data_IF_949857290124
#
_entry.id   IF_949857290124
#
_cell.length_a   1.000
_cell.length_b   1.000
_cell.length_c   1.000
_cell.angle_alpha   90.00
_cell.angle_beta   90.00
_cell.angle_gamma   90.00
#
_symmetry.space_group_name_H-M   'P 1'
#
loop_
_entity.id
_entity.type
_entity.pdbx_description
1 polymer ?
#
# COMPACT_ATOMS: atom_id res chain seq x y z
N UNK A 1 20.26 37.22 -0.91
CA UNK A 1 19.81 36.45 -1.81
C UNK A 1 18.54 35.85 -1.40
N UNK A 2 17.16 36.06 -1.64
CA UNK A 2 16.06 36.29 -1.65
C UNK A 2 15.39 35.04 -1.93
N UNK A 3 15.33 33.54 -0.99
CA UNK A 3 14.51 32.75 -1.40
C UNK A 3 12.88 33.18 -1.65
N UNK A 4 12.56 33.18 -2.76
CA UNK A 4 11.23 32.68 -3.66
C UNK A 4 10.76 31.55 -2.64
N UNK A 5 9.51 31.55 -1.66
CA UNK A 5 8.58 30.83 -1.86
C UNK A 5 7.87 30.61 -2.66
N UNK A 6 7.71 29.06 -2.97
CA UNK A 6 6.40 28.97 -4.23
C UNK A 6 5.34 29.43 -4.41
N UNK A 7 4.89 30.47 -4.41
CA UNK A 7 3.88 31.45 -4.31
C UNK A 7 2.69 30.30 -4.47
N UNK A 8 1.79 30.09 -3.62
CA UNK A 8 0.34 29.58 -3.66
C UNK A 8 -0.11 30.05 -4.83
N UNK A 9 -1.20 29.37 -5.94
CA UNK A 9 -1.52 29.26 -6.85
C UNK A 9 -3.06 30.02 -6.26
N UNK A 10 -3.44 31.46 -6.54
CA UNK A 10 -4.34 32.54 -5.98
C UNK A 10 -5.91 31.85 -6.59
N UNK A 11 -5.98 30.61 -7.09
CA UNK A 11 -7.32 29.68 -8.49
C UNK A 11 -7.69 28.93 -7.08
N UNK A 12 -6.38 28.11 -6.14
CA UNK A 12 -6.38 27.05 -5.27
C UNK A 12 -7.49 27.11 -4.46
N UNK A 13 -8.99 26.35 -3.72
CA UNK A 13 -9.72 27.23 -3.23
C UNK A 13 -9.09 26.55 -1.57
N UNK A 14 -8.85 27.50 -0.91
CA UNK A 14 -8.95 26.91 0.38
C UNK A 14 -9.24 25.93 1.32
N UNK A 15 -10.55 25.60 1.14
CA UNK A 15 -11.83 24.62 1.15
C UNK A 15 -11.47 23.47 0.19
N UNK A 16 -10.78 22.82 -0.50
CA UNK A 16 -10.16 22.11 -1.18
C UNK A 16 -10.05 20.64 -0.01
N UNK A 17 -10.87 20.06 -0.65
CA UNK A 17 -11.00 18.53 0.23
C UNK A 17 -10.25 18.01 -0.28
N UNK A 18 -9.64 17.85 1.33
CA UNK A 18 -8.27 16.55 1.58
C UNK A 18 -9.13 14.85 1.43
N UNK A 19 -8.17 14.06 0.16
CA UNK A 19 -9.34 12.81 -0.17
C UNK A 19 -8.38 11.71 1.30
N UNK A 20 -8.78 10.99 1.91
CA UNK A 20 -8.00 10.11 2.90
C UNK A 20 -7.68 8.85 1.64
N UNK A 21 -6.78 8.39 1.81
CA UNK A 21 -6.26 7.33 1.33
C UNK A 21 -5.34 6.28 1.92
N UNK A 22 -5.02 4.75 1.56
CA UNK A 22 -4.38 3.78 2.29
C UNK A 22 -3.57 3.18 1.21
N UNK A 23 -2.31 3.47 1.10
CA UNK A 23 -1.06 2.67 0.33
C UNK A 23 -0.24 1.34 1.33
N UNK A 24 0.12 0.02 0.49
CA UNK A 24 0.75 -0.61 0.96
C UNK A 24 2.55 -0.65 -0.04
N UNK A 25 3.29 -1.12 0.96
CA UNK A 25 4.61 -1.42 0.64
C UNK A 25 4.58 -2.72 0.89
N UNK A 26 4.44 -3.54 -0.47
CA UNK A 26 4.46 -4.91 -0.36
C UNK A 26 6.01 -5.31 0.17
N UNK A 27 6.01 -5.87 0.98
CA UNK A 27 7.97 -6.78 1.29
C UNK A 27 8.30 -8.05 1.22
N UNK A 28 9.19 -8.34 0.86
CA UNK A 28 10.40 -9.16 0.73
C UNK A 28 11.58 -9.56 1.04
N UNK A 29 12.04 -10.53 1.56
CA UNK A 29 13.33 -10.91 1.75
C UNK A 29 13.77 -10.92 0.00
N UNK A 30 15.38 -10.60 -0.33
CA UNK A 30 15.73 -11.00 -1.22
C UNK A 30 16.50 -12.19 -1.60
N UNK A 31 15.39 -13.14 -2.08
CA UNK A 31 15.02 -14.53 -3.05
C UNK A 31 17.09 -14.89 -2.92
N UNK A 32 17.38 -14.31 -3.32
CA UNK A 32 18.56 -14.56 -3.97
C UNK A 32 19.71 -13.96 -2.75
N UNK A 33 19.52 -14.00 -2.05
CA UNK A 33 20.47 -14.11 -0.53
C UNK A 33 19.95 -14.03 0.57
N UNK A 34 19.10 -15.19 0.65
CA UNK A 34 18.28 -15.03 1.95
C UNK A 34 19.10 -15.74 3.41
N UNK A 35 20.64 -15.83 3.62
CA UNK A 35 21.33 -15.99 4.72
C UNK A 35 21.97 -14.62 4.80
N UNK A 36 22.27 -14.02 3.88
CA UNK A 36 22.53 -12.25 3.91
C UNK A 36 21.73 -11.86 4.68
N UNK A 37 22.03 -10.56 5.30
CA UNK A 37 21.18 -9.58 5.90
C UNK A 37 20.90 -8.41 4.22
N UNK A 38 20.03 -9.42 3.36
CA UNK A 38 20.09 -9.14 1.87
C UNK A 38 18.58 -7.92 2.08
N UNK A 39 19.30 -7.06 1.19
CA UNK A 39 18.07 -5.45 0.82
C UNK A 39 17.12 -6.02 0.97
N UNK A 40 15.69 -5.61 1.71
CA UNK A 40 14.60 -5.93 1.70
C UNK A 40 14.29 -5.09 0.44
N UNK A 41 13.00 -6.03 -0.07
CA UNK A 41 12.93 -5.84 -1.86
C UNK A 41 11.68 -4.84 -1.46
N UNK A 42 10.92 -4.26 -2.28
CA UNK A 42 9.11 -3.47 -2.01
C UNK A 42 9.03 -4.06 -3.53
N UNK A 43 7.76 -4.57 -3.65
CA UNK A 43 6.96 -4.66 -4.83
C UNK A 43 6.56 -2.80 -5.31
N UNK A 44 7.08 -2.83 -6.64
CA UNK A 44 5.97 -1.56 -7.30
C UNK A 44 5.59 -1.84 -8.05
N UNK A 45 5.08 -0.57 -8.42
CA UNK A 45 3.97 -0.39 -9.76
C UNK A 45 4.52 0.98 -10.87
N UNK A 46 4.49 0.37 -11.82
CA UNK A 46 4.59 1.68 -12.98
C UNK A 46 3.30 1.87 -13.66
N UNK A 47 2.29 3.32 -13.13
CA UNK A 47 1.25 3.48 -13.65
C UNK A 47 1.46 3.52 -14.92
N UNK A 48 0.27 3.43 -15.80
CA UNK A 48 0.37 3.76 -17.46
C UNK A 48 0.58 5.69 -17.85
N UNK A 49 1.28 5.90 -18.70
CA UNK A 49 1.79 6.88 -18.95
C UNK A 49 0.53 8.10 -19.23
N UNK A 50 -0.74 7.92 -20.06
CA UNK A 50 -1.59 8.76 -20.34
C UNK A 50 -2.48 9.29 -19.13
N UNK A 51 -2.30 8.37 -18.16
CA UNK A 51 -2.41 8.90 -16.91
C UNK A 51 -2.56 10.30 -16.28
N UNK A 52 -3.97 11.62 -16.47
CA UNK A 52 -3.75 12.42 -16.07
C UNK A 52 -3.40 13.02 -14.67
N UNK A 53 -3.17 11.88 -14.26
CA UNK A 53 -2.55 12.48 -12.62
C UNK A 53 -1.14 11.28 -12.33
N UNK A 54 0.03 11.58 -12.02
CA UNK A 54 1.36 11.02 -12.25
C UNK A 54 1.13 9.94 -13.13
N UNK A 55 0.89 9.89 -14.75
CA UNK A 55 1.45 9.11 -15.39
C UNK A 55 3.03 8.43 -15.54
N UNK A 56 3.20 7.31 -15.77
CA UNK A 56 3.96 7.12 -15.65
C UNK A 56 5.20 6.84 -14.53
N UNK A 57 4.94 7.31 -13.42
CA UNK A 57 5.21 7.57 -12.25
C UNK A 57 5.21 6.30 -11.32
N UNK A 58 6.47 5.80 -11.00
CA UNK A 58 6.48 4.41 -9.81
C UNK A 58 5.57 5.32 -8.50
N UNK A 59 5.29 3.86 -8.16
CA UNK A 59 3.89 4.03 -6.98
C UNK A 59 3.78 2.63 -6.57
N UNK A 60 3.08 2.35 -5.62
CA UNK A 60 2.27 1.50 -4.62
C UNK A 60 1.34 0.96 -4.79
N UNK A 61 0.83 -0.50 -4.74
CA UNK A 61 -0.56 -0.33 -4.26
C UNK A 61 -1.47 0.38 -3.43
N UNK A 62 -2.28 0.93 -3.95
CA UNK A 62 -3.74 2.10 -3.21
C UNK A 62 -4.02 2.69 -3.42
N UNK A 63 -5.04 3.34 -2.65
CA UNK A 63 -5.97 4.11 -3.16
C UNK A 63 -6.90 4.87 -2.35
N UNK A 64 -8.22 5.75 -2.46
CA UNK A 64 -8.83 6.37 -1.90
C UNK A 64 -9.77 5.22 -0.81
N UNK A 65 -9.40 5.71 0.36
CA UNK A 65 -10.60 4.87 1.28
C UNK A 65 -12.04 4.96 1.29
N UNK A 66 -12.66 4.23 0.83
CA UNK A 66 -14.31 4.48 0.59
C UNK A 66 -14.78 4.03 1.83
N UNK A 67 -16.11 5.20 1.88
CA UNK A 67 -17.25 5.24 2.89
C UNK A 67 -17.56 3.69 3.92
N UNK A 68 -17.46 3.00 3.23
CA UNK A 68 -18.02 1.75 3.14
C UNK A 68 -16.81 0.98 4.06
N UNK A 69 -15.59 1.50 3.58
CA UNK A 69 -14.06 0.84 4.62
C UNK A 69 -14.18 1.33 5.92
N UNK A 70 -14.97 2.72 5.84
CA UNK A 70 -14.78 3.14 7.41
C UNK A 70 -15.95 2.69 8.29
N UNK A 71 -17.57 2.22 7.72
CA UNK A 71 -18.69 1.80 8.62
C UNK A 71 -18.38 0.80 8.99
N UNK A 72 -17.48 -0.43 8.11
CA UNK A 72 -17.60 -1.90 8.14
C UNK A 72 -17.20 -2.22 9.82
N UNK A 73 -18.54 -2.26 10.83
CA UNK A 73 -18.45 -2.61 12.13
C UNK A 73 -18.42 -3.84 12.28
N UNK A 74 -18.66 -4.55 11.25
CA UNK A 74 -18.91 -6.39 11.49
C UNK A 74 -17.84 -7.34 11.05
N UNK A 75 -16.80 -6.40 10.71
CA UNK A 75 -15.22 -7.21 10.18
C UNK A 75 -14.89 -8.24 11.32
N UNK A 76 -14.47 -9.16 10.80
CA UNK A 76 -13.34 -9.72 12.18
C UNK A 76 -12.51 -9.87 11.81
N UNK A 77 -11.44 -9.98 12.80
CA UNK A 77 -10.13 -9.65 12.66
C UNK A 77 -9.27 -10.38 13.33
N UNK A 78 -8.23 -11.26 12.85
CA UNK A 78 -7.14 -11.96 13.09
C UNK A 78 -5.94 -10.97 13.67
N UNK A 79 -5.52 -10.22 13.68
CA UNK A 79 -4.87 -9.31 14.83
C UNK A 79 -5.59 -8.59 15.34
N UNK A 80 -4.30 -7.41 15.77
CA UNK A 80 -4.22 -6.63 16.37
C UNK A 80 -5.94 -5.74 16.68
N UNK A 81 -6.61 -5.46 15.42
CA UNK A 81 -7.73 -4.84 15.33
C UNK A 81 -7.86 -3.10 15.64
N UNK A 82 -8.82 -2.63 15.10
CA UNK A 82 -9.07 -1.29 15.24
C UNK A 82 -8.79 -0.20 15.98
N UNK A 83 -9.04 -0.49 17.58
CA UNK A 83 -8.89 -0.02 18.48
C UNK A 83 -6.95 0.19 18.46
N UNK A 84 -6.25 -1.17 18.59
CA UNK A 84 -4.66 -0.65 18.73
C UNK A 84 -3.94 -0.07 17.26
N UNK A 85 -4.94 -0.18 16.31
CA UNK A 85 -4.50 0.49 15.07
C UNK A 85 -5.12 2.14 15.50
N UNK A 86 -5.93 2.58 15.66
CA UNK A 86 -6.21 3.82 16.25
C UNK A 86 -4.95 4.33 17.21
N UNK A 87 -4.44 3.79 18.34
CA UNK A 87 -3.60 4.29 18.62
C UNK A 87 -1.72 4.55 18.04
N UNK A 88 -1.62 3.13 16.89
CA UNK A 88 -0.99 3.40 16.45
C UNK A 88 -0.67 4.56 14.73
N UNK A 89 -2.17 4.36 14.65
CA UNK A 89 -1.97 5.53 13.18
C UNK A 89 -2.35 7.42 14.11
N UNK A 90 -2.45 7.18 15.61
CA UNK A 90 -3.16 8.73 15.89
C UNK A 90 -4.25 9.19 15.27
N UNK A 91 -5.37 7.98 15.18
CA UNK A 91 -6.37 8.28 14.60
C UNK A 91 -7.87 7.35 15.38
N UNK A 92 -8.59 8.40 14.55
CA UNK A 92 -10.08 7.65 15.91
C UNK A 92 -10.22 6.19 15.55
N UNK A 93 -10.97 4.93 15.65
CA UNK A 93 -11.24 4.24 15.59
C UNK A 93 -11.62 3.72 13.97
N UNK A 94 -13.08 4.73 14.01
CA UNK A 94 -13.54 4.38 12.57
C UNK A 94 -12.52 4.73 11.40
N UNK A 95 -11.73 5.78 11.59
CA UNK A 95 -10.90 5.88 10.39
C UNK A 95 -9.43 5.10 10.27
N UNK A 96 -9.45 4.41 11.80
CA UNK A 96 -7.72 3.34 11.49
C UNK A 96 -8.67 2.13 10.80
N UNK A 97 -9.90 1.92 11.30
CA UNK A 97 -10.67 0.50 10.55
C UNK A 97 -10.59 1.02 9.20
N UNK A 98 -11.20 2.47 8.59
CA UNK A 98 -11.02 2.51 7.16
C UNK A 98 -10.11 2.46 6.23
N UNK A 99 -8.84 2.96 7.13
CA UNK A 99 -7.39 2.73 6.75
C UNK A 99 -7.11 1.52 6.47
N UNK A 100 -7.04 0.55 7.54
CA UNK A 100 -6.64 -0.57 7.01
C UNK A 100 -7.51 -1.35 6.30
N UNK A 101 -8.77 -1.34 6.02
CA UNK A 101 -9.91 -2.10 5.31
C UNK A 101 -9.49 -1.73 3.60
N UNK A 102 -9.40 -0.06 3.61
CA UNK A 102 -8.78 0.17 2.35
C UNK A 102 -7.34 -0.33 1.60
N UNK A 103 -6.24 -0.26 2.78
CA UNK A 103 -5.01 -0.78 2.33
C UNK A 103 -5.46 -2.36 1.82
N UNK A 104 -5.68 -2.96 2.49
CA UNK A 104 -6.28 -4.12 2.07
C UNK A 104 -6.86 -4.71 0.61
N UNK A 105 -8.10 -4.11 0.46
CA UNK A 105 -9.32 -3.66 -0.59
C UNK A 105 -8.15 -3.43 -1.87
N UNK A 106 -7.92 -2.50 -2.02
CA UNK A 106 -6.54 -1.68 -2.54
C UNK A 106 -5.34 -3.12 -3.12
N UNK A 107 -4.87 -3.51 -1.95
CA UNK A 107 -4.06 -4.42 -2.13
C UNK A 107 -4.52 -5.81 -3.39
N UNK A 108 -5.94 -6.13 -2.72
CA UNK A 108 -6.31 -7.27 -3.75
C UNK A 108 -6.37 -6.63 -5.07
N UNK A 109 -7.83 -5.90 -5.26
CA UNK A 109 -7.70 -5.03 -6.63
C UNK A 109 -6.93 -4.63 -7.54
N UNK A 110 -5.25 -4.19 -6.88
CA UNK A 110 -4.46 -4.05 -7.67
C UNK A 110 -3.38 -5.45 -7.85
N UNK A 111 -3.55 -6.14 -6.84
CA UNK A 111 -2.34 -6.97 -6.83
C UNK A 111 -2.93 -8.76 -6.91
N UNK A 112 -4.42 -9.04 -6.64
CA UNK A 112 -4.63 -10.45 -6.85
C UNK A 112 -4.24 -10.78 -4.99
N UNK A 113 -3.46 -9.99 -4.03
CA UNK A 113 -3.18 -10.34 -3.05
C UNK A 113 -4.33 -9.98 -1.63
N UNK A 114 -4.86 -10.88 -0.85
CA UNK A 114 -6.41 -10.14 -0.09
C UNK A 114 -5.36 -10.55 1.13
N UNK A 115 -5.49 -10.14 1.65
CA UNK A 115 -5.14 -10.03 3.69
C UNK A 115 -6.06 -10.31 4.36
N UNK A 116 -6.53 -11.89 3.83
CA UNK A 116 -7.72 -12.27 4.83
C UNK A 116 -7.29 -13.75 5.12
N UNK A 117 -8.14 -14.25 6.06
CA UNK A 117 -7.93 -15.61 6.84
C UNK A 117 -7.68 -16.16 8.15
N UNK A 118 -7.68 -17.13 8.62
CA UNK A 118 -7.64 -17.80 9.60
C UNK A 118 -6.56 -18.19 10.05
N UNK A 119 -5.59 -18.85 9.08
CA UNK A 119 -4.20 -19.58 9.38
C UNK A 119 -3.07 -18.62 8.84
N UNK A 120 -2.09 -19.22 8.76
CA UNK A 120 -0.64 -18.51 8.21
C UNK A 120 -0.61 -17.80 6.74
N UNK A 121 -2.47 -18.37 6.08
CA UNK A 121 -2.76 -18.45 4.62
C UNK A 121 -3.47 -16.61 4.07
N UNK A 122 -2.56 -16.50 3.32
CA UNK A 122 -3.38 -15.38 2.32
C UNK A 122 -3.90 -15.47 1.22
N UNK A 123 -5.33 -15.17 0.88
CA UNK A 123 -5.77 -15.32 -0.44
C UNK A 123 -5.35 -14.80 -1.35
N UNK A 124 -4.72 -15.81 -2.24
CA UNK A 124 -4.47 -15.65 -3.46
C UNK A 124 -4.85 -15.99 -4.62
N UNK A 125 -5.24 -14.93 -5.92
CA UNK A 125 -6.09 -15.15 -6.92
C UNK A 125 -5.65 -16.15 -7.97
N UNK A 126 -4.18 -16.68 -7.79
CA UNK A 126 -3.31 -17.35 -8.73
C UNK A 126 -2.82 -18.44 -7.98
N UNK A 127 -2.23 -19.50 -8.59
CA UNK A 127 -1.52 -20.84 -8.06
C UNK A 127 -0.62 -20.80 -8.64
N UNK A 128 0.54 -20.61 -8.05
CA UNK A 128 1.76 -20.58 -8.59
C UNK A 128 2.66 -22.07 -9.03
N UNK A 129 2.16 -22.38 -10.52
CA UNK A 129 2.40 -23.12 -11.38
C UNK A 129 3.49 -24.41 -11.33
N UNK A 130 4.44 -23.26 -10.39
CA UNK A 130 5.95 -24.13 -10.60
C UNK A 130 6.03 -24.90 -9.42
N UNK A 131 5.20 -25.38 -8.62
CA UNK A 131 4.55 -26.88 -8.09
C UNK A 131 3.96 -27.57 -8.13
N UNK A 132 4.26 -28.73 -9.40
CA UNK A 132 3.55 -29.29 -9.78
C UNK A 132 2.46 -30.41 -8.89
N UNK A 133 2.21 -29.44 -7.89
CA UNK A 133 1.27 -30.24 -6.64
C UNK A 133 -0.49 -29.62 -7.21
N UNK A 134 -1.31 -29.59 -8.35
CA UNK A 134 -2.53 -29.25 -7.72
C UNK A 134 -3.18 -29.62 -6.55
N UNK A 135 -2.72 -29.57 -5.35
CA UNK A 135 -3.73 -29.23 -4.11
C UNK A 135 -4.05 -28.40 -3.69
N UNK A 136 -5.42 -28.29 -3.51
CA UNK A 136 -6.63 -27.57 -3.05
C UNK A 136 -6.40 -26.95 -2.04
N UNK A 137 -5.66 -25.87 -1.97
CA UNK A 137 -5.37 -25.02 -0.80
C UNK A 137 -6.52 -24.85 0.37
N UNK A 138 -6.37 -25.60 1.60
CA UNK A 138 -7.61 -24.93 2.68
C UNK A 138 -7.84 -24.30 2.72
N UNK A 139 -9.71 -23.49 1.79
CA UNK A 139 -9.24 -22.61 2.42
C UNK A 139 -8.68 -21.10 1.09
N UNK A 140 -8.69 -21.62 -0.08
CA UNK A 140 -8.63 -21.04 -1.16
C UNK A 140 -9.59 -20.68 -2.20
N UNK A 141 -9.94 -19.83 -2.67
CA UNK A 141 -10.71 -19.47 -3.53
C UNK A 141 -9.85 -20.15 -5.45
N UNK A 142 -10.96 -20.42 -6.17
CA UNK A 142 -10.17 -20.94 -7.41
C UNK A 142 -10.17 -19.43 -8.31
N UNK A 143 -9.23 -19.59 -9.20
CA UNK A 143 -8.59 -18.36 -9.94
C UNK A 143 -9.89 -17.57 -10.46
N UNK A 144 -10.98 -18.10 -10.66
CA UNK A 144 -12.00 -17.62 -11.28
C UNK A 144 -12.86 -16.63 -9.89
N UNK A 145 -12.90 -17.35 -9.03
CA UNK A 145 -14.10 -17.03 -8.17
C UNK A 145 -13.47 -15.86 -7.42
N UNK A 146 -11.77 -15.52 -6.85
CA UNK A 146 -10.76 -14.72 -6.69
C UNK A 146 -11.00 -13.41 -7.73
N UNK A 147 -10.95 -13.72 -9.01
CA UNK A 147 -11.30 -12.61 -9.79
C UNK A 147 -12.45 -12.39 -10.21
N UNK A 148 -13.33 -12.89 -10.11
CA UNK A 148 -14.87 -12.40 -9.66
C UNK A 148 -15.18 -11.73 -8.40
N UNK A 149 -14.57 -11.47 -7.27
CA UNK A 149 -14.56 -11.25 -6.47
C UNK A 149 -13.85 -9.73 -6.54
N UNK A 150 -12.61 -9.68 -6.66
CA UNK A 150 -11.79 -8.51 -6.97
C UNK A 150 -12.41 -7.67 -8.17
N UNK A 151 -12.81 -8.16 -9.04
CA UNK A 151 -13.91 -7.31 -10.28
C UNK A 151 -14.87 -6.34 -9.81
N UNK A 152 -15.96 -7.55 -8.60
CA UNK A 152 -16.81 -6.33 -8.01
C UNK A 152 -16.38 -5.50 -7.16
N UNK A 153 -15.05 -6.05 -6.40
CA UNK A 153 -14.55 -4.34 -5.67
C UNK A 153 -14.49 -3.23 -6.08
N UNK A 154 -13.38 -4.02 -7.12
CA UNK A 154 -12.92 -2.83 -8.46
C UNK A 154 -13.83 -2.10 -9.28
N UNK A 155 -15.17 -2.65 -8.89
CA UNK A 155 -16.50 -2.02 -9.94
C UNK A 155 -17.56 -1.84 -8.84
N UNK A 156 -17.09 -1.29 -7.55
CA UNK A 156 -17.63 -1.15 -6.41
C UNK A 156 -19.40 -1.94 -6.31
N UNK A 157 -19.55 -2.59 -6.76
CA UNK A 157 -20.37 -3.56 -6.87
C UNK A 157 -20.87 -4.74 -5.24
N UNK A 158 -19.69 -4.18 -4.36
CA UNK A 158 -19.53 -5.07 -3.16
C UNK A 158 -18.43 -4.35 -2.27
N UNK A 159 -19.11 -4.28 -1.07
CA UNK A 159 -17.68 -3.73 0.01
C UNK A 159 -16.85 -4.86 0.53
N UNK A 160 -15.37 -4.81 0.73
CA UNK A 160 -14.36 -5.36 1.30
C UNK A 160 -15.07 -5.96 2.86
N UNK A 161 -15.99 -5.36 3.09
CA UNK A 161 -16.62 -6.12 4.39
C UNK A 161 -17.37 -7.17 4.40
N UNK A 162 -18.27 -6.63 3.14
CA UNK A 162 -19.63 -7.39 2.76
C UNK A 162 -19.03 -8.84 2.29
N UNK A 163 -17.65 -8.81 1.30
CA UNK A 163 -16.91 -9.59 0.76
C UNK A 163 -16.35 -10.53 1.94
N UNK A 164 -15.41 -9.86 2.78
CA UNK A 164 -14.66 -10.99 4.46
C UNK A 164 -15.93 -11.29 5.16
N UNK A 165 -17.35 -10.88 5.38
CA UNK A 165 -18.39 -11.22 5.88
C UNK A 165 -18.88 -12.23 5.59
N UNK A 166 -19.25 -12.81 4.32
CA UNK A 166 -19.87 -13.22 3.75
C UNK A 166 -18.88 -14.53 2.75
N UNK A 167 -17.82 -14.72 3.14
CA UNK A 167 -16.35 -15.69 2.98
C UNK A 167 -15.93 -15.90 4.40
N UNK A 168 -16.78 -15.19 5.72
CA UNK A 168 -16.20 -16.03 7.43
C UNK A 168 -14.91 -15.20 7.09
N UNK A 169 -14.07 -14.38 6.28
CA UNK A 169 -12.64 -14.38 5.92
C UNK A 169 -12.31 -13.05 7.15
N UNK A 170 -11.80 -13.52 8.28
CA UNK A 170 -11.13 -12.31 9.69
C UNK A 170 -10.31 -11.60 8.89
N UNK A 171 -9.50 -9.99 8.50
CA UNK A 171 -8.87 -9.54 8.13
C UNK A 171 -7.37 -9.69 8.68
N UNK A 172 -6.49 -10.33 8.21
CA UNK A 172 -4.70 -10.40 8.70
C UNK A 172 -4.28 -9.22 8.63
N UNK A 173 -4.65 -8.20 9.39
CA UNK A 173 -4.37 -6.95 9.84
C UNK A 173 -2.40 -7.02 10.30
N UNK A 174 -2.58 -8.80 10.97
CA UNK A 174 -1.54 -8.89 11.76
C UNK A 174 -0.07 -8.89 10.41
N UNK A 175 -0.36 -8.87 9.38
CA UNK A 175 0.58 -8.38 7.77
C UNK A 175 0.58 -7.22 7.50
N UNK A 176 0.21 -6.14 8.19
CA UNK A 176 0.32 -4.70 8.14
C UNK A 176 1.13 -4.31 9.50
N UNK A 177 2.23 -3.48 9.23
CA UNK A 177 2.69 -2.48 10.17
C UNK A 177 2.46 -1.01 9.61
N UNK A 178 2.38 0.23 10.64
CA UNK A 178 1.89 1.59 10.65
C UNK A 178 3.21 1.94 9.61
N UNK A 179 3.67 2.53 8.63
CA UNK A 179 4.78 3.41 8.20
C UNK A 179 4.97 4.64 8.63
N UNK A 180 3.87 5.56 7.71
CA UNK A 180 4.10 6.67 7.16
C UNK A 180 2.94 7.58 6.52
N UNK A 181 2.49 8.75 7.24
CA UNK A 181 1.41 9.27 6.99
C UNK A 181 1.96 10.92 6.22
N UNK A 182 1.09 10.94 5.10
CA UNK A 182 1.37 12.06 3.86
C UNK A 182 0.46 13.07 3.76
N UNK A 183 0.31 14.24 3.81
CA UNK A 183 -0.60 14.91 3.90
C UNK A 183 0.18 15.78 2.76
N UNK A 184 -0.27 16.12 1.35
CA UNK A 184 -0.52 16.66 -0.01
C UNK A 184 -0.62 18.23 0.53
N UNK A 185 0.46 19.31 0.40
CA UNK A 185 0.57 20.24 0.47
C UNK A 185 -0.63 21.16 0.32
N UNK A 186 -0.92 22.48 0.54
CA UNK A 186 -1.87 23.31 -0.13
C UNK A 186 -1.74 23.58 -1.06
N UNK A 187 -2.68 24.48 -1.99
CA UNK A 187 -2.46 25.11 -3.46
C UNK A 187 -1.79 23.43 -4.09
N UNK A 188 -2.74 22.79 -4.47
CA UNK A 188 -2.36 21.58 -5.48
C UNK A 188 -3.76 20.83 -6.18
N UNK A 189 -4.40 21.06 -7.22
CA UNK A 189 -5.49 20.52 -7.64
C UNK A 189 -6.27 19.43 -6.74
N UNK A 190 -5.35 18.27 -6.61
CA UNK A 190 -5.51 17.04 -6.00
C UNK A 190 -4.56 17.05 -4.45
N UNK A 191 -5.36 16.50 -3.58
CA UNK A 191 -5.09 16.70 -2.10
C UNK A 191 -5.48 15.42 -1.85
N UNK A 192 -3.97 14.16 -1.04
CA UNK A 192 -4.78 13.12 -0.17
C UNK A 192 -3.58 13.37 0.80
N UNK A 193 -4.65 12.76 2.00
CA UNK A 193 -3.69 12.43 3.20
C UNK A 193 -3.93 10.73 2.99
N UNK A 194 -2.68 10.18 2.99
CA UNK A 194 -2.76 8.78 2.54
C UNK A 194 -1.70 8.37 3.73
N UNK A 195 -2.45 6.91 3.88
CA UNK A 195 -1.86 6.39 5.10
C UNK A 195 -1.02 5.08 4.27
N UNK A 196 0.37 5.18 4.92
CA UNK A 196 1.61 4.20 4.11
C UNK A 196 1.01 2.95 5.41
N UNK A 197 1.64 1.58 4.75
CA UNK A 197 1.60 0.59 5.58
C UNK A 197 2.47 -0.11 4.73
N UNK A 198 3.51 -1.12 5.61
CA UNK A 198 4.25 -1.82 5.16
C UNK A 198 3.63 -3.67 5.19
N UNK A 199 3.30 -4.26 4.18
CA UNK A 199 2.96 -5.44 4.10
C UNK A 199 3.71 -6.14 4.31
N UNK A 200 3.48 -7.48 4.83
CA UNK A 200 4.65 -8.61 5.16
C UNK A 200 3.98 -9.82 4.69
N UNK A 201 3.68 -10.25 3.93
CA UNK A 201 3.10 -11.50 2.99
C UNK A 201 3.97 -12.69 3.44
N UNK A 202 3.59 -14.07 4.01
CA UNK A 202 4.17 -15.22 3.96
C UNK A 202 4.89 -15.16 2.67
N UNK A 203 6.30 -15.86 3.10
CA UNK A 203 7.07 -16.43 2.12
C UNK A 203 6.83 -16.94 0.64
N UNK A 204 7.21 -16.96 -0.47
CA UNK A 204 6.83 -17.63 -1.95
C UNK A 204 5.08 -17.03 -1.89
N UNK A 205 5.12 -15.63 -1.17
CA UNK A 205 3.95 -14.99 -1.98
C UNK A 205 4.08 -14.17 -3.24
N UNK A 206 3.69 -14.44 -4.31
CA UNK A 206 3.74 -13.39 -5.58
C UNK A 206 2.61 -12.45 -5.94
N UNK A 207 2.98 -10.96 -5.77
CA UNK A 207 1.63 -10.28 -6.41
C UNK A 207 1.47 -10.41 -7.80
N UNK A 208 0.58 -10.16 -8.59
CA UNK A 208 0.39 -10.00 -9.72
C UNK A 208 0.07 -9.00 -10.39
N UNK A 209 -0.04 -8.14 -11.17
CA UNK A 209 -0.37 -6.86 -11.69
C UNK A 209 -1.72 -7.32 -11.85
N UNK A 210 -3.22 -6.12 -11.51
CA UNK A 210 -4.01 -6.99 -12.56
C UNK A 210 -5.05 -5.48 -12.41
N UNK A 211 -5.67 -5.26 -13.53
CA UNK A 211 -6.02 -4.05 -14.24
C UNK A 211 -5.16 -3.53 -14.97
N UNK A 212 -5.57 -2.14 -15.50
CA UNK A 212 -5.43 -1.23 -16.43
C UNK A 212 -4.82 -0.04 -16.38
N UNK A 213 -4.75 0.32 -14.85
CA UNK A 213 -4.00 1.70 -14.56
C UNK A 213 -2.71 1.55 -14.54
N UNK A 214 -2.09 0.33 -14.39
CA UNK A 214 -0.36 0.33 -14.45
C UNK A 214 -0.02 -0.65 -15.27
N UNK A 215 1.07 -0.43 -15.67
CA UNK A 215 1.98 -1.47 -17.20
C UNK A 215 3.11 -2.98 -16.70
N UNK A 216 3.35 -1.85 -15.78
CA UNK A 216 4.33 -3.10 -15.14
C UNK A 216 4.50 -2.83 -13.43
N UNK A 217 4.48 -4.20 -12.67
CA UNK A 217 5.16 -4.86 -11.67
C UNK A 217 5.86 -5.75 -11.35
N UNK A 218 6.99 -4.98 -10.34
CA UNK A 218 8.35 -5.82 -10.08
C UNK A 218 8.22 -5.79 -8.75
N UNK A 219 9.64 -6.70 -8.70
CA UNK A 219 10.27 -6.08 -6.85
C UNK A 219 11.70 -5.68 -7.23
N UNK A 220 11.57 -4.72 -6.31
CA UNK A 220 13.18 -3.75 -6.34
C UNK A 220 13.61 -3.32 -5.25
N UNK A 221 14.91 -3.24 -4.80
CA UNK A 221 15.21 -2.44 -3.67
C UNK A 221 15.00 -1.11 -3.50
N UNK A 222 14.73 -0.73 -2.46
CA UNK A 222 14.25 1.04 -2.29
C UNK A 222 15.50 1.49 -2.89
N UNK A 223 16.79 1.09 -2.77
CA UNK A 223 18.18 1.89 -3.09
C UNK A 223 17.96 2.06 -4.73
N UNK A 224 17.98 1.16 -5.55
CA UNK A 224 18.39 0.91 -6.88
C UNK A 224 16.64 1.39 -7.92
N UNK A 225 15.38 2.17 -6.73
CA UNK A 225 14.37 2.69 -7.11
C UNK A 225 15.27 4.17 -7.41
N UNK A 226 15.79 4.70 -6.15
CA UNK A 226 15.87 6.02 -6.06
C UNK A 226 17.30 6.11 -6.52
N UNK A 227 17.94 5.18 -6.90
CA UNK A 227 19.51 5.48 -8.34
C UNK A 227 18.64 5.62 -9.31
N UNK A 228 17.38 5.05 -9.82
CA UNK A 228 16.78 5.34 -11.35
C UNK A 228 16.12 5.97 -11.31
N UNK A 229 15.69 7.23 -10.19
CA UNK A 229 14.68 8.14 -9.99
C UNK A 229 16.26 9.15 -10.34
N UNK A 230 17.10 8.90 -9.41
CA UNK A 230 18.42 10.34 -9.88
C UNK A 230 19.03 10.46 -11.15
N UNK A 231 18.86 8.88 -11.37
CA UNK A 231 19.82 9.31 -12.87
C UNK A 231 18.55 9.40 -13.98
N UNK A 232 17.44 10.09 -13.92
CA UNK A 232 16.17 10.19 -14.68
C UNK A 232 15.62 9.57 -15.38
N UNK A 233 15.73 7.52 -14.87
CA UNK A 233 15.28 6.53 -15.47
C UNK A 233 13.80 6.62 -15.38
N UNK A 234 13.51 7.11 -14.05
CA UNK A 234 11.84 6.61 -13.23
C UNK A 234 11.24 8.03 -12.85
N UNK A 235 10.12 8.13 -12.59
CA UNK A 235 9.76 9.36 -12.16
C UNK A 235 8.65 8.76 -11.02
N UNK A 236 8.81 9.26 -9.90
CA UNK A 236 7.92 9.47 -8.52
C UNK A 236 6.91 10.65 -8.12
N UNK A 237 6.16 10.38 -7.19
CA UNK A 237 5.95 11.42 -6.21
C UNK A 237 6.39 11.94 -5.61
N UNK A 238 6.56 12.86 -4.79
CA UNK A 238 7.16 13.30 -3.10
C UNK A 238 7.11 11.96 -2.36
N UNK A 239 5.40 11.70 -2.15
CA UNK A 239 5.60 10.86 -1.16
C UNK A 239 6.03 9.72 -1.10
N UNK A 240 5.90 9.10 -2.58
CA UNK A 240 6.79 7.82 -2.73
C UNK A 240 8.19 8.19 -2.59
N UNK A 241 8.78 9.12 -2.84
CA UNK A 241 10.26 9.16 -2.66
C UNK A 241 10.57 9.04 -1.04
N UNK A 242 9.86 10.02 -0.26
CA UNK A 242 10.23 10.03 1.20
C UNK A 242 10.13 8.57 1.97
N UNK A 243 8.75 7.68 1.42
CA UNK A 243 8.88 6.51 1.94
C UNK A 243 10.10 5.72 1.85
N UNK A 244 10.20 5.83 0.44
CA UNK A 244 11.51 4.90 -0.17
C UNK A 244 12.81 5.05 0.53
N UNK A 245 12.84 6.34 0.61
CA UNK A 245 14.33 6.90 1.48
C UNK A 245 14.58 6.15 3.28
N UNK A 246 12.83 6.53 3.33
CA UNK A 246 13.06 5.81 4.90
C UNK A 246 13.34 4.38 4.90
N UNK A 247 12.67 3.31 4.06
CA UNK A 247 12.89 2.16 4.04
C UNK A 247 13.82 1.90 3.87
N UNK A 248 14.61 2.14 2.31
CA UNK A 248 16.60 2.30 2.19
C UNK A 248 17.18 2.26 3.16
N UNK A 249 16.65 3.09 4.48
CA UNK A 249 17.40 3.71 6.26
C UNK A 249 16.92 2.32 7.04
N UNK A 250 15.96 1.70 6.90
CA UNK A 250 15.42 0.57 7.68
C UNK A 250 16.39 -0.74 7.51
N UNK A 251 16.41 -1.29 8.65
CA UNK A 251 17.42 -1.78 8.26
C UNK A 251 16.39 -3.42 8.06
N UNK A 252 16.91 -4.88 8.74
CA UNK A 252 16.15 -5.67 8.01
C UNK A 252 14.70 -6.20 8.06
N UNK A 253 14.25 -7.43 6.85
CA UNK A 253 12.75 -7.25 7.04
C UNK A 253 12.46 -7.63 8.65
N UNK A 254 13.16 -8.58 9.21
CA UNK A 254 13.23 -9.15 10.96
C UNK A 254 12.94 -8.08 11.83
N UNK A 255 13.73 -7.07 11.70
CA UNK A 255 13.77 -5.72 12.25
C UNK A 255 12.68 -4.74 12.17
N UNK A 256 12.29 -4.70 10.78
CA UNK A 256 10.85 -4.06 10.51
C UNK A 256 9.42 -4.88 11.35
N UNK A 257 9.60 -6.37 11.71
CA UNK A 257 8.74 -7.62 11.70
C UNK A 257 8.75 -7.30 13.22
N UNK A 258 9.26 -7.15 14.07
CA UNK A 258 9.86 -7.23 15.58
C UNK A 258 9.68 -5.84 16.17
N UNK A 259 9.75 -4.16 15.28
CA UNK A 259 9.79 -3.11 15.96
C UNK A 259 8.54 -2.88 15.94
N UNK A 260 7.81 -2.24 17.32
CA UNK A 260 6.39 -1.66 17.60
C UNK A 260 6.77 -0.49 17.24
N UNK A 261 6.47 -0.40 15.62
CA UNK A 261 6.14 0.63 15.14
C UNK A 261 5.11 1.57 15.04
N UNK A 262 5.12 2.88 15.20
CA UNK A 262 4.33 4.03 15.23
C UNK A 262 4.62 4.88 13.98
N UNK A 263 3.10 5.15 13.86
CA UNK A 263 2.78 5.97 12.42
C UNK A 263 4.14 7.40 12.34
N UNK A 264 4.64 7.26 10.95
CA UNK A 264 5.47 8.17 10.95
C UNK A 264 4.80 9.63 10.49
N UNK A 265 4.58 11.08 10.76
CA UNK A 265 3.92 11.81 10.22
C UNK A 265 5.32 12.53 9.74
N UNK A 266 5.56 12.56 8.17
CA UNK A 266 6.54 13.11 7.77
C UNK A 266 6.80 14.93 8.25
N UNK A 267 7.54 15.22 8.48
CA UNK A 267 8.38 16.54 9.38
C UNK A 267 8.68 17.52 7.69
N UNK A 268 8.12 19.07 8.14
CA UNK A 268 8.37 20.01 6.95
C UNK A 268 9.82 20.04 5.89
N UNK A 269 11.17 19.97 7.02
CA UNK A 269 12.48 19.15 6.80
C UNK A 269 12.19 18.27 5.61
N UNK A 270 11.56 17.17 6.01
CA UNK A 270 11.78 15.43 5.08
C UNK A 270 10.64 16.30 3.77
N UNK A 271 9.76 16.76 3.78
CA UNK A 271 8.69 17.49 2.62
C UNK A 271 10.03 18.01 1.46
N UNK A 272 10.49 19.06 2.15
CA UNK A 272 11.64 19.35 1.45
C UNK A 272 12.29 18.97 0.90
N UNK A 273 13.30 18.11 1.98
CA UNK A 273 13.85 17.34 1.12
C UNK A 273 13.70 16.53 -0.22
N UNK A 274 12.45 15.65 0.16
CA UNK A 274 11.58 14.97 -0.59
C UNK A 274 11.47 15.25 -2.15
N UNK A 275 11.43 16.64 -1.87
CA UNK A 275 11.03 18.03 -3.31
C UNK A 275 12.35 18.41 -3.88
N UNK A 276 13.49 18.11 -3.16
CA UNK A 276 14.67 19.06 -4.00
C UNK A 276 15.10 18.13 -5.00
N UNK A 277 14.86 17.51 -5.97
CA UNK A 277 15.00 16.44 -6.73
C UNK A 277 14.01 16.55 -8.29
N UNK A 278 12.71 17.44 -8.08
CA UNK A 278 11.85 17.72 -9.22
C UNK A 278 12.07 18.88 -10.38
#
# INVERSE_FOLDING_TARGET
>A
MTQESPSADPSVDPAQVIRPAATVLLLREDPEHPDDVGPVQVYVIRRVADMVFAGGATAFPGGAIDPSDADATDVQWAGPGPDWWADRLDLDAATARGSVLAAVRELFEETGLLFAGTDAQVVRQFEDHRAGDHTDVPGGWSEDVAEQHRADLAAHRRSIAALLAAERRPVRDDLLRPWARWITPPGRTRRYDTVFFLGLPPVGVEPRLVGTEAEHGDWQTPAAILAAELAGQVKMMTPTRAVLRRLAAAGSLDELRATDLRLHIATEAERVAAGRHA
#
